data_IF_494672158577
#
_entry.id   IF_494672158577
#
_cell.length_a   1.000
_cell.length_b   1.000
_cell.length_c   1.000
_cell.angle_alpha   90.00
_cell.angle_beta   90.00
_cell.angle_gamma   90.00
#
_symmetry.space_group_name_H-M   'P 1'
#
loop_
_entity.id
_entity.type
_entity.pdbx_description
1 polymer ?
#
# COMPACT_ATOMS: atom_id res chain seq x y z
N UNK A 1 14.84 27.34 3.94
CA UNK A 1 14.32 26.33 2.39
C UNK A 1 13.41 25.50 2.52
N UNK A 2 12.56 25.93 1.34
CA UNK A 2 11.39 25.13 1.29
C UNK A 2 11.89 23.90 0.78
N UNK A 3 12.54 22.55 1.45
CA UNK A 3 12.28 21.16 0.68
C UNK A 3 11.02 20.93 -0.39
N UNK A 4 11.80 20.83 -1.34
CA UNK A 4 10.42 20.50 -2.60
C UNK A 4 10.90 19.05 -2.50
N UNK A 5 9.96 18.29 -2.60
CA UNK A 5 9.92 16.87 -2.63
C UNK A 5 9.84 16.54 -3.56
N UNK A 6 10.48 15.89 -4.40
CA UNK A 6 10.59 15.35 -5.98
C UNK A 6 9.87 14.64 -5.85
N UNK A 7 8.66 15.06 -7.03
CA UNK A 7 7.79 14.10 -7.64
C UNK A 7 8.40 12.84 -9.23
N UNK A 8 8.20 11.81 -9.17
CA UNK A 8 9.29 11.38 -10.30
C UNK A 8 8.11 11.36 -12.02
N UNK A 9 6.53 11.63 -11.41
CA UNK A 9 5.79 11.76 -12.40
C UNK A 9 6.73 13.12 -13.37
N UNK A 10 6.61 12.96 -14.71
CA UNK A 10 7.27 14.17 -15.12
C UNK A 10 6.78 13.97 -16.67
N UNK A 11 7.21 15.33 -17.48
CA UNK A 11 6.88 15.09 -19.07
C UNK A 11 7.64 13.59 -19.71
N UNK A 12 8.72 13.35 -19.13
CA UNK A 12 9.36 12.23 -19.76
C UNK A 12 8.98 11.09 -20.06
N UNK A 13 7.96 10.71 -18.80
CA UNK A 13 7.33 9.24 -18.38
C UNK A 13 5.76 9.06 -18.45
N UNK A 14 4.99 10.52 -19.42
CA UNK A 14 4.05 10.93 -19.37
C UNK A 14 3.29 9.42 -20.43
N UNK A 15 2.09 9.05 -20.11
CA UNK A 15 1.55 8.50 -21.12
C UNK A 15 -0.14 9.16 -21.58
N UNK A 16 -0.09 8.53 -22.54
CA UNK A 16 -1.40 9.14 -23.09
C UNK A 16 -2.74 8.53 -22.25
N UNK A 17 -3.37 8.79 -21.79
CA UNK A 17 -4.52 8.58 -21.32
C UNK A 17 -5.89 8.21 -22.38
N UNK A 18 -5.81 7.00 -23.00
CA UNK A 18 -7.17 6.25 -24.13
C UNK A 18 -8.79 6.86 -23.43
N UNK A 19 -8.99 7.66 -22.18
CA UNK A 19 -10.03 7.56 -22.11
C UNK A 19 -10.25 9.08 -20.70
N UNK A 20 -11.36 9.16 -20.70
CA UNK A 20 -11.70 10.09 -19.49
C UNK A 20 -11.65 9.67 -18.07
N UNK A 21 -10.39 10.18 -17.10
CA UNK A 21 -10.14 9.79 -16.00
C UNK A 21 -11.65 10.40 -14.69
N UNK A 22 -12.14 9.30 -14.14
CA UNK A 22 -13.41 9.79 -13.27
C UNK A 22 -12.69 10.35 -12.19
N UNK A 23 -12.85 11.73 -11.82
CA UNK A 23 -11.97 12.37 -10.08
C UNK A 23 -12.39 11.13 -9.05
N UNK A 24 -13.55 10.62 -9.28
CA UNK A 24 -14.13 10.06 -8.05
C UNK A 24 -13.47 8.57 -7.51
N UNK A 25 -13.06 8.63 -8.91
CA UNK A 25 -11.50 7.14 -8.14
C UNK A 25 -10.31 7.72 -7.72
N UNK A 26 -10.19 8.75 -7.16
CA UNK A 26 -8.94 9.27 -6.81
C UNK A 26 -8.45 8.71 -5.42
N UNK A 27 -7.38 8.52 -5.36
CA UNK A 27 -6.75 7.98 -4.00
C UNK A 27 -5.35 8.49 -3.90
N UNK A 28 -5.07 8.15 -2.32
CA UNK A 28 -3.54 8.03 -1.83
C UNK A 28 -3.00 7.16 -1.75
N UNK A 29 -2.21 5.81 -2.10
CA UNK A 29 -1.46 4.78 -1.91
C UNK A 29 -0.41 5.34 -1.33
N UNK A 30 0.14 4.94 0.02
CA UNK A 30 0.92 4.58 0.61
C UNK A 30 1.90 3.46 0.74
N UNK A 31 2.92 3.25 0.78
CA UNK A 31 3.72 1.80 0.76
C UNK A 31 4.76 2.59 1.71
N UNK A 32 5.11 1.67 2.78
CA UNK A 32 5.86 1.78 4.14
C UNK A 32 7.17 0.46 4.19
N UNK A 33 7.97 0.99 3.76
CA UNK A 33 9.31 0.06 4.00
C UNK A 33 10.26 -0.51 5.39
N UNK A 34 10.26 -1.53 5.43
CA UNK A 34 11.30 -1.95 6.67
C UNK A 34 12.55 -0.46 6.69
N UNK A 35 12.82 -0.09 6.33
CA UNK A 35 13.77 1.36 6.78
C UNK A 35 12.68 2.19 6.74
N UNK A 36 11.93 2.10 6.89
CA UNK A 36 11.32 3.60 7.51
C UNK A 36 11.28 4.85 6.65
N UNK A 37 10.82 4.19 5.38
CA UNK A 37 10.33 5.28 4.17
C UNK A 37 9.10 5.14 4.03
N UNK A 38 8.72 5.86 3.00
CA UNK A 38 7.15 5.77 2.59
C UNK A 38 7.42 6.34 1.31
N UNK A 39 6.23 5.67 0.09
CA UNK A 39 6.14 6.01 -0.97
C UNK A 39 5.06 6.17 -1.18
N UNK A 40 5.02 7.62 -1.35
CA UNK A 40 3.32 8.37 -1.48
C UNK A 40 3.14 8.29 -3.12
N UNK A 41 1.96 8.26 -3.60
CA UNK A 41 1.45 7.80 -4.74
C UNK A 41 0.24 8.40 -4.81
N UNK A 42 -0.19 9.37 -5.53
CA UNK A 42 -1.12 10.17 -5.91
C UNK A 42 -1.52 8.94 -7.15
N UNK A 43 -2.57 8.43 -7.10
CA UNK A 43 -3.82 7.72 -7.92
C UNK A 43 -4.80 8.13 -8.36
N UNK A 44 -4.84 8.18 -9.80
CA UNK A 44 -6.21 8.57 -10.85
C UNK A 44 -6.97 7.70 -10.81
N UNK A 45 -6.66 6.79 -10.89
CA UNK A 45 -7.61 5.31 -11.13
C UNK A 45 -6.64 4.45 -11.28
N UNK A 46 -7.27 2.65 -11.44
CA UNK A 46 -6.42 1.77 -11.00
C UNK A 46 -5.21 1.66 -12.78
N UNK A 47 -4.93 2.10 -13.62
CA UNK A 47 -3.97 2.34 -14.13
C UNK A 47 -3.22 3.19 -14.21
N UNK A 48 -3.43 4.57 -14.08
CA UNK A 48 -2.84 5.74 -13.98
C UNK A 48 -2.29 6.46 -12.76
N UNK A 49 -1.75 6.98 -12.24
CA UNK A 49 -0.86 7.87 -11.14
C UNK A 49 -0.64 9.41 -12.01
N UNK A 50 -0.61 10.28 -10.83
CA UNK A 50 0.07 11.74 -11.51
C UNK A 50 1.12 12.05 -10.77
N UNK A 51 1.33 11.21 -9.14
CA UNK A 51 2.41 11.52 -8.49
C UNK A 51 3.16 10.23 -7.92
N UNK A 52 4.42 11.02 -7.91
CA UNK A 52 5.26 9.42 -6.99
C UNK A 52 5.92 10.32 -6.39
N UNK A 53 6.28 10.10 -4.67
CA UNK A 53 7.41 10.88 -4.33
C UNK A 53 7.97 9.73 -3.12
N UNK A 54 9.02 9.60 -2.69
CA UNK A 54 10.12 9.12 -1.55
C UNK A 54 10.76 9.83 -0.77
N UNK A 55 10.45 9.42 0.47
CA UNK A 55 11.16 10.16 1.63
C UNK A 55 10.67 8.89 2.89
N UNK A 56 11.73 9.78 3.76
CA UNK A 56 11.79 9.06 5.22
C UNK A 56 10.40 9.35 5.52
N UNK A 57 10.03 8.18 6.62
CA UNK A 57 8.65 8.43 7.33
C UNK A 57 8.52 9.79 8.62
N UNK A 58 9.77 9.85 8.70
CA UNK A 58 9.74 11.03 9.85
C UNK A 58 10.13 12.71 9.18
N UNK A 59 10.51 12.22 8.05
CA UNK A 59 10.45 13.16 7.43
C UNK A 59 9.12 14.47 6.82
N UNK A 60 8.80 14.88 7.78
CA UNK A 60 7.13 15.50 8.26
C UNK A 60 6.88 16.71 7.10
N UNK A 61 8.21 17.25 6.53
CA UNK A 61 8.40 18.29 5.93
C UNK A 61 8.16 18.28 4.10
N UNK A 62 8.43 16.91 4.05
CA UNK A 62 8.21 16.41 2.59
C UNK A 62 6.97 15.65 2.91
N UNK A 63 6.77 14.96 3.50
CA UNK A 63 5.48 14.43 4.01
C UNK A 63 4.12 15.20 3.74
N UNK A 64 4.46 16.22 4.24
CA UNK A 64 3.53 17.36 4.21
C UNK A 64 3.04 17.94 2.99
N UNK A 65 4.17 18.34 2.79
CA UNK A 65 4.30 18.94 0.99
C UNK A 65 3.69 17.86 -0.09
N UNK A 66 4.17 16.99 -0.25
CA UNK A 66 3.98 15.75 -1.03
C UNK A 66 2.16 15.85 -1.08
N UNK A 67 1.51 15.39 0.40
CA UNK A 67 -0.34 15.78 0.02
C UNK A 67 -0.74 16.77 0.02
N UNK A 68 0.01 17.89 0.68
CA UNK A 68 -0.82 19.41 0.23
C UNK A 68 -0.41 19.48 -1.52
N UNK A 69 0.07 19.10 -2.05
CA UNK A 69 0.58 19.02 -3.77
C UNK A 69 -0.57 18.33 -4.49
N UNK A 70 -0.83 16.82 -4.27
CA UNK A 70 -1.35 16.28 -4.43
C UNK A 70 -3.32 16.28 -4.32
N UNK A 71 -3.08 17.56 -3.43
CA UNK A 71 -4.31 17.46 -3.27
C UNK A 71 -5.37 19.42 -3.26
N UNK A 72 -4.15 19.91 -3.68
CA UNK A 72 -4.34 21.19 -4.00
C UNK A 72 -4.28 21.39 -5.61
N UNK A 73 -3.32 21.12 -6.18
CA UNK A 73 -2.94 20.61 -7.44
C UNK A 73 -3.85 20.12 -8.43
N UNK A 74 -4.27 20.76 -9.43
CA UNK A 74 -4.86 19.57 -11.04
C UNK A 74 -3.54 19.48 -11.47
N UNK A 75 -3.51 17.80 -11.95
CA UNK A 75 -2.39 17.33 -12.38
C UNK A 75 -3.29 16.89 -14.09
N UNK A 76 -2.07 17.23 -14.99
CA UNK A 76 -2.41 16.73 -16.67
C UNK A 76 -1.74 15.78 -17.04
N UNK A 77 -0.20 15.51 -15.92
CA UNK A 77 0.20 14.50 -16.58
C UNK A 77 0.10 13.40 -15.81
N UNK A 78 -0.28 12.47 -15.92
CA UNK A 78 -0.51 10.38 -16.15
C UNK A 78 0.48 9.75 -16.25
N UNK A 79 0.82 8.93 -15.86
CA UNK A 79 1.50 7.67 -16.01
C UNK A 79 1.24 6.45 -15.37
N UNK A 80 2.13 5.52 -16.08
CA UNK A 80 1.72 3.91 -14.94
C UNK A 80 2.74 3.78 -13.71
N UNK A 81 2.34 3.28 -12.83
CA UNK A 81 2.79 3.19 -11.51
C UNK A 81 4.71 2.48 -11.97
N UNK A 82 4.52 1.32 -12.66
CA UNK A 82 5.97 0.76 -12.90
C UNK A 82 6.66 1.54 -13.83
N UNK A 83 6.64 2.70 -14.48
CA UNK A 83 7.04 3.21 -15.25
C UNK A 83 8.22 4.40 -14.46
N UNK A 84 7.91 4.50 -13.31
CA UNK A 84 8.22 5.85 -12.28
C UNK A 84 8.93 4.89 -11.13
N UNK A 85 8.69 4.15 -10.57
CA UNK A 85 9.43 3.14 -10.03
C UNK A 85 10.47 2.68 -9.94
N UNK A 86 11.33 2.67 -11.30
CA UNK A 86 12.03 2.03 -11.42
C UNK A 86 13.08 3.35 -11.25
N UNK A 87 12.33 4.74 -11.91
CA UNK A 87 13.39 5.50 -11.10
C UNK A 87 13.56 6.57 -9.85
N UNK A 88 12.92 6.31 -9.28
CA UNK A 88 12.66 5.87 -8.03
C UNK A 88 13.79 5.26 -6.91
N UNK A 89 13.97 3.93 -7.78
CA UNK A 89 15.01 3.38 -6.88
C UNK A 89 14.39 1.26 -6.67
N UNK A 90 13.53 1.32 -7.09
CA UNK A 90 12.29 0.16 -6.71
C UNK A 90 12.34 -0.45 -7.80
N UNK A 91 12.51 -1.73 -7.93
CA UNK A 91 11.74 -2.68 -8.46
C UNK A 91 9.94 -2.91 -8.31
N UNK A 92 9.01 -3.24 -9.40
CA UNK A 92 7.54 -3.18 -9.15
C UNK A 92 7.32 -4.37 -8.48
N UNK A 93 8.11 -5.76 -8.01
CA UNK A 93 8.73 -6.68 -6.93
C UNK A 93 8.40 -5.86 -6.16
N UNK A 94 9.34 -5.12 -5.38
CA UNK A 94 9.43 -4.46 -4.25
C UNK A 94 8.12 -4.00 -3.38
N UNK A 95 7.30 -3.61 -3.98
CA UNK A 95 5.90 -3.62 -3.54
C UNK A 95 5.28 -4.73 -2.80
N UNK A 96 5.49 -5.88 -3.29
CA UNK A 96 5.25 -6.97 -2.13
C UNK A 96 5.93 -7.34 -1.15
N UNK A 97 7.03 -6.79 -0.97
CA UNK A 97 7.64 -6.24 0.58
C UNK A 97 7.54 -5.08 1.33
N UNK A 98 6.26 -4.47 0.95
CA UNK A 98 5.80 -3.01 1.66
C UNK A 98 4.75 -3.58 2.07
N UNK A 99 4.24 -2.60 3.54
CA UNK A 99 2.81 -2.61 3.96
C UNK A 99 2.41 -1.67 3.27
N UNK A 100 1.14 -1.57 2.29
CA UNK A 100 0.40 -0.27 1.46
C UNK A 100 -0.95 -0.18 2.48
N UNK A 101 -1.27 0.77 2.56
CA UNK A 101 -2.26 1.47 2.67
C UNK A 101 -2.51 2.38 1.70
N UNK A 102 -4.53 3.12 1.92
CA UNK A 102 -4.82 4.24 1.14
C UNK A 102 -5.90 5.05 1.46
N UNK A 103 -5.54 5.92 1.37
CA UNK A 103 -6.10 7.25 1.15
C UNK A 103 -7.17 8.09 0.39
N UNK A 104 -8.23 7.45 0.75
CA UNK A 104 -9.61 7.44 -0.30
C UNK A 104 -10.77 8.39 0.25
N UNK A 105 -11.58 9.10 -1.44
CA UNK A 105 -12.32 9.97 -0.92
C UNK A 105 -13.10 9.63 0.09
N UNK A 106 -13.78 10.63 0.92
CA UNK A 106 -14.70 10.36 1.92
C UNK A 106 -16.22 10.64 1.61
N UNK A 107 -17.00 9.70 2.01
CA UNK A 107 -18.56 9.86 1.59
C UNK A 107 -19.41 10.87 3.14
N UNK A 108 -18.33 11.35 3.88
CA UNK A 108 -18.79 11.38 4.79
C UNK A 108 -19.53 13.53 4.44
N UNK A 109 -20.30 14.00 5.58
CA UNK A 109 -20.11 15.62 5.20
C UNK A 109 -19.00 16.14 5.79
N UNK A 110 -18.70 17.26 4.91
CA UNK A 110 -17.53 17.97 5.28
C UNK A 110 -15.83 17.52 5.57
N UNK A 111 -16.43 15.96 5.44
CA UNK A 111 -14.62 15.41 4.93
C UNK A 111 -14.20 15.30 3.64
N UNK A 112 -12.83 15.37 3.52
CA UNK A 112 -12.41 15.22 1.48
C UNK A 112 -11.92 14.00 1.88
N UNK A 113 -11.51 12.83 2.76
CA UNK A 113 -10.58 12.38 2.88
C UNK A 113 -10.73 11.59 3.93
N UNK A 114 -11.21 9.99 3.60
CA UNK A 114 -11.04 8.64 4.62
C UNK A 114 -9.62 8.39 4.87
N UNK A 115 -8.94 8.18 6.04
CA UNK A 115 -7.74 7.73 6.09
C UNK A 115 -7.79 6.60 6.89
N UNK A 116 -7.02 5.16 6.70
CA UNK A 116 -6.65 4.58 7.44
C UNK A 116 -6.04 4.53 9.10
N UNK A 117 -5.52 6.05 9.08
CA UNK A 117 -5.23 6.08 10.89
C UNK A 117 -6.65 6.62 12.05
N UNK A 118 -7.53 5.71 11.30
CA UNK A 118 -8.73 6.09 12.34
C UNK A 118 -9.79 7.36 12.05
N UNK A 119 -9.12 8.19 11.23
CA UNK A 119 -10.09 9.48 11.36
C UNK A 119 -9.85 10.32 9.89
N UNK A 120 -10.78 11.15 9.35
CA UNK A 120 -10.63 11.95 8.11
C UNK A 120 -10.16 13.07 7.73
N UNK A 121 -9.48 13.16 7.21
CA UNK A 121 -8.94 15.20 6.72
C UNK A 121 -10.43 16.10 6.11
N UNK A 122 -10.16 17.36 6.57
CA UNK A 122 -11.37 18.16 6.15
C UNK A 122 -11.09 18.54 5.17
N UNK A 123 -12.16 18.91 4.06
CA UNK A 123 -12.34 19.83 2.80
C UNK A 123 -11.33 21.11 3.11
N UNK A 124 -11.52 21.94 3.89
CA UNK A 124 -10.95 23.29 4.04
C UNK A 124 -9.65 22.92 5.47
N UNK A 125 -9.44 22.38 5.64
CA UNK A 125 -7.80 22.44 6.44
C UNK A 125 -6.60 22.73 5.45
N UNK A 126 -6.62 23.64 6.22
CA UNK A 126 -4.99 24.07 5.14
C UNK A 126 -3.77 23.72 6.41
N UNK A 127 -4.30 23.18 7.50
CA UNK A 127 -3.10 21.96 8.43
C UNK A 127 -3.20 20.35 8.15
N UNK A 128 -4.45 19.92 7.04
CA UNK A 128 -4.05 18.71 6.66
C UNK A 128 -2.60 17.87 6.02
N UNK A 129 -1.86 18.58 5.19
CA UNK A 129 -0.64 18.29 5.15
C UNK A 129 0.32 18.13 6.75
N UNK A 130 0.03 19.12 7.57
CA UNK A 130 0.77 18.80 8.45
C UNK A 130 0.28 17.74 9.80
N UNK A 131 -1.00 17.66 9.83
CA UNK A 131 -1.25 16.34 10.07
C UNK A 131 -1.27 15.14 9.62
N UNK A 132 -1.45 14.79 8.16
CA UNK A 132 -0.89 13.45 7.48
C UNK A 132 0.93 13.00 7.63
N UNK A 133 1.50 14.27 7.70
CA UNK A 133 3.35 14.24 8.07
C UNK A 133 2.78 13.76 9.35
N UNK A 134 2.61 14.17 10.63
CA UNK A 134 2.52 13.31 11.45
C UNK A 134 1.54 11.73 11.40
N UNK A 135 0.74 11.74 11.24
CA UNK A 135 0.40 10.20 10.89
C UNK A 135 1.38 9.26 10.40
N UNK A 136 1.89 9.68 9.28
CA UNK A 136 2.88 8.96 8.03
C UNK A 136 4.80 8.80 9.35
N UNK A 137 4.94 9.75 9.73
CA UNK A 137 6.10 9.64 11.01
C UNK A 137 5.61 8.38 11.92
N UNK A 138 4.46 8.40 12.57
CA UNK A 138 4.10 7.71 13.49
C UNK A 138 3.71 6.21 13.15
N UNK A 139 3.29 5.85 11.70
CA UNK A 139 3.70 4.72 11.34
C UNK A 139 3.64 3.50 11.39
N UNK A 140 5.48 3.29 11.28
CA UNK A 140 6.63 2.59 11.45
C UNK A 140 6.24 1.85 12.80
N UNK A 141 6.29 2.68 13.91
CA UNK A 141 6.11 2.28 15.53
C UNK A 141 5.07 1.47 15.87
N UNK A 142 4.07 2.16 15.43
CA UNK A 142 2.68 1.15 15.63
C UNK A 142 2.90 -0.03 14.72
N UNK A 143 3.14 -0.35 13.63
CA UNK A 143 3.34 -1.92 12.82
C UNK A 143 4.28 -2.42 13.39
N UNK A 144 5.41 -1.89 13.80
CA UNK A 144 6.41 -2.53 14.29
C UNK A 144 5.47 -3.19 15.72
N UNK A 145 5.32 -2.42 16.30
CA UNK A 145 4.46 -2.82 18.09
C UNK A 145 3.40 -4.59 17.84
N UNK A 146 2.66 -4.06 16.43
CA UNK A 146 1.60 -4.53 16.13
C UNK A 146 2.33 -6.23 15.70
N UNK A 147 3.50 -6.15 14.69
CA UNK A 147 4.34 -7.37 14.68
C UNK A 147 5.00 -8.11 15.99
N UNK A 148 5.58 -7.13 17.25
CA UNK A 148 5.88 -7.91 18.26
C UNK A 148 4.95 -8.45 18.82
N UNK A 149 3.51 -8.24 18.96
CA UNK A 149 2.60 -8.36 19.95
C UNK A 149 1.91 -9.84 18.99
N UNK A 150 1.73 -9.93 17.85
CA UNK A 150 1.19 -10.86 16.55
C UNK A 150 1.91 -12.11 17.05
N UNK A 151 3.66 -11.94 16.83
CA UNK A 151 4.45 -12.70 16.85
C UNK A 151 4.41 -13.62 18.49
N UNK A 152 4.51 -12.94 19.34
CA UNK A 152 3.78 -13.28 20.30
C UNK A 152 5.23 -14.12 21.05
N UNK A 153 6.89 -13.69 20.71
CA UNK A 153 7.63 -14.35 21.41
C UNK A 153 7.83 -15.45 20.65
N UNK A 154 7.59 -15.66 19.16
CA UNK A 154 7.91 -16.63 18.23
C UNK A 154 6.73 -17.72 17.83
N UNK A 155 5.67 -17.66 19.11
CA UNK A 155 4.70 -18.43 19.07
C UNK A 155 3.91 -18.63 17.55
N UNK A 156 3.58 -17.26 16.91
CA UNK A 156 3.36 -16.99 15.82
C UNK A 156 4.10 -17.86 14.42
N UNK A 157 5.20 -18.04 14.08
CA UNK A 157 5.67 -18.55 13.34
C UNK A 157 5.09 -20.24 13.20
N UNK A 158 5.06 -20.97 13.90
CA UNK A 158 4.28 -22.21 13.11
C UNK A 158 2.89 -21.92 13.17
N UNK A 159 1.69 -20.67 13.59
CA UNK A 159 0.62 -20.47 12.90
C UNK A 159 1.12 -20.39 11.31
N UNK A 160 2.15 -19.50 10.97
CA UNK A 160 2.58 -19.35 9.71
C UNK A 160 2.97 -20.02 8.81
N UNK A 161 3.32 -21.02 9.30
CA UNK A 161 3.91 -22.67 8.87
C UNK A 161 2.11 -23.29 8.20
N UNK A 162 1.74 -23.20 9.18
CA UNK A 162 0.16 -24.26 8.76
C UNK A 162 -0.33 -23.03 8.06
N UNK A 163 -0.65 -22.39 7.59
CA UNK A 163 -1.49 -21.54 6.57
C UNK A 163 -0.57 -21.43 5.50
N UNK A 164 0.93 -21.41 5.30
CA UNK A 164 1.39 -21.73 4.11
C UNK A 164 0.96 -23.46 3.84
N UNK A 165 1.22 -24.60 4.74
CA UNK A 165 0.94 -25.91 4.78
C UNK A 165 -0.51 -26.15 4.20
N UNK A 166 -1.83 -25.21 4.61
CA UNK A 166 -2.85 -25.01 3.96
C UNK A 166 -2.65 -25.01 2.52
N UNK A 167 -2.83 -23.81 2.40
CA UNK A 167 -2.48 -23.32 1.28
C UNK A 167 -1.58 -23.99 -0.05
N UNK A 168 -0.71 -24.98 0.16
CA UNK A 168 0.00 -26.00 -0.72
C UNK A 168 -0.89 -26.87 -0.95
N UNK A 169 -1.88 -27.65 -0.11
CA UNK A 169 -2.90 -28.85 -0.70
C UNK A 169 -3.60 -28.80 -1.54
N UNK A 170 -3.03 -28.09 -2.32
CA UNK A 170 -4.52 -27.08 -3.91
C UNK A 170 -4.33 -28.54 -4.70
N UNK A 171 -3.90 -29.25 -4.96
CA UNK A 171 -3.65 -30.48 -5.42
C UNK A 171 -3.77 -30.06 -7.14
N UNK A 172 -3.66 -28.96 -7.43
CA UNK A 172 -3.36 -28.30 -8.77
C UNK A 172 -5.41 -27.70 -8.90
N UNK A 173 -5.99 -27.61 -8.19
CA UNK A 173 -7.64 -27.85 -8.37
C UNK A 173 -7.77 -25.96 -8.47
N UNK A 174 -8.56 -25.54 -9.87
CA UNK A 174 -8.67 -24.42 -9.83
C UNK A 174 -9.71 -23.89 -8.91
N UNK A 175 -10.82 -24.62 -8.54
CA UNK A 175 -11.88 -24.09 -7.13
C UNK A 175 -11.10 -24.19 -5.83
N UNK A 176 -10.26 -24.68 -5.57
CA UNK A 176 -8.97 -25.25 -3.81
C UNK A 176 -9.18 -23.28 -3.32
N UNK A 177 -9.00 -22.35 -4.41
CA UNK A 177 -8.59 -20.70 -3.81
C UNK A 177 -10.63 -20.74 -3.29
N UNK A 178 -11.76 -21.08 -3.67
CA UNK A 178 -12.88 -21.08 -2.50
C UNK A 178 -13.70 -21.76 -1.79
N UNK A 179 -12.17 -22.50 -1.12
CA UNK A 179 -12.72 -23.13 0.19
C UNK A 179 -12.57 -22.56 0.98
N UNK A 180 -13.81 -22.90 2.46
CA UNK A 180 -13.28 -22.25 3.57
C UNK A 180 -12.27 -21.49 4.13
N UNK A 181 -11.28 -22.44 4.01
CA UNK A 181 -9.91 -22.81 4.96
C UNK A 181 -9.19 -21.61 4.01
N UNK A 182 -8.88 -21.35 2.73
CA UNK A 182 -7.94 -20.44 1.83
C UNK A 182 -8.58 -19.52 2.41
N UNK A 183 -10.31 -19.20 2.32
CA UNK A 183 -11.10 -17.95 2.24
C UNK A 183 -10.48 -17.36 3.69
N UNK A 184 -10.31 -17.59 4.73
CA UNK A 184 -10.02 -17.77 6.17
C UNK A 184 -8.95 -17.04 5.94
N UNK A 185 -7.94 -17.82 5.49
CA UNK A 185 -6.16 -17.74 5.84
C UNK A 185 -6.18 -16.28 4.61
N UNK A 186 -6.66 -15.77 3.83
CA UNK A 186 -6.77 -14.84 2.98
C UNK A 186 -7.24 -13.83 3.63
N UNK A 187 -8.45 -13.87 4.44
CA UNK A 187 -8.84 -12.87 5.59
C UNK A 187 -7.78 -12.36 6.43
N UNK A 188 -7.33 -13.19 7.15
CA UNK A 188 -6.09 -13.08 8.01
C UNK A 188 -4.75 -12.66 7.81
N UNK A 189 -4.61 -12.99 6.32
CA UNK A 189 -3.55 -12.85 5.93
C UNK A 189 -3.71 -10.98 5.40
N UNK A 190 -4.68 -10.73 4.74
CA UNK A 190 -5.00 -9.50 4.79
C UNK A 190 -5.02 -7.98 5.71
N UNK A 191 -5.38 -8.45 7.17
CA UNK A 191 -5.82 -8.20 8.51
C UNK A 191 -4.32 -7.92 9.15
N UNK A 192 -3.28 -9.03 8.36
CA UNK A 192 -1.64 -8.76 8.71
C UNK A 192 -0.78 -8.79 8.31
N UNK A 193 -1.29 -7.96 7.32
CA UNK A 193 0.04 -6.98 6.24
C UNK A 193 0.81 -6.70 6.83
N UNK A 194 0.98 -5.62 8.26
CA UNK A 194 2.03 -5.48 8.66
C UNK A 194 3.48 -6.87 9.40
N UNK A 195 2.64 -7.61 9.26
CA UNK A 195 4.16 -8.52 9.49
C UNK A 195 5.21 -8.89 8.31
N UNK A 196 4.77 -8.24 7.03
CA UNK A 196 5.97 -8.28 6.06
C UNK A 196 6.75 -7.22 6.53
N UNK A 197 6.35 -6.18 7.37
CA UNK A 197 7.80 -5.05 8.35
C UNK A 197 8.03 -5.96 9.35
N UNK A 198 7.72 -7.16 10.20
CA UNK A 198 8.03 -7.92 10.89
C UNK A 198 10.20 -7.91 10.83
N UNK A 199 10.63 -7.78 12.68
CA UNK A 199 11.70 -7.55 12.67
C UNK A 199 12.61 -8.97 12.71
N UNK A 200 11.69 -10.49 12.67
CA UNK A 200 11.56 -11.75 12.83
C UNK A 200 11.86 -12.12 10.83
N UNK A 201 13.19 -12.18 10.61
CA UNK A 201 12.88 -12.75 9.02
C UNK A 201 12.27 -13.61 8.68
N UNK A 202 12.28 -14.71 9.82
CA UNK A 202 11.54 -15.96 9.08
C UNK A 202 10.15 -15.46 9.30
N UNK A 203 8.90 -14.65 9.99
CA UNK A 203 8.16 -14.51 9.99
C UNK A 203 7.68 -13.69 8.99
N UNK A 204 8.43 -13.02 8.37
CA UNK A 204 8.86 -12.36 6.80
C UNK A 204 8.81 -13.20 5.60
N UNK A 205 9.39 -13.96 5.69
CA UNK A 205 9.84 -14.65 4.28
C UNK A 205 8.56 -15.92 4.34
N UNK A 206 8.03 -16.28 5.38
CA UNK A 206 6.52 -17.02 5.42
C UNK A 206 5.29 -16.41 5.32
N UNK A 207 5.27 -15.12 6.05
CA UNK A 207 4.50 -14.49 5.61
C UNK A 207 4.30 -13.97 4.31
N UNK A 208 4.82 -13.85 3.50
CA UNK A 208 5.61 -13.49 2.09
C UNK A 208 5.36 -14.67 1.33
N UNK A 209 5.44 -15.76 1.61
CA UNK A 209 4.84 -17.01 0.76
C UNK A 209 4.10 -17.27 0.77
N UNK A 210 2.97 -16.97 1.86
CA UNK A 210 1.59 -17.29 1.65
C UNK A 210 1.03 -16.64 0.97
N UNK A 211 1.10 -15.18 1.13
CA UNK A 211 0.63 -14.30 0.24
C UNK A 211 1.01 -14.33 -1.16
N UNK A 212 1.93 -15.11 -1.73
CA UNK A 212 2.61 -15.50 -2.94
C UNK A 212 1.85 -16.46 -3.03
N UNK A 213 1.54 -17.73 -2.46
CA UNK A 213 0.85 -18.88 -3.06
C UNK A 213 -0.57 -18.08 -2.97
N UNK A 214 -1.06 -17.29 -1.82
CA UNK A 214 -2.89 -16.98 -2.01
C UNK A 214 -2.71 -16.63 -3.30
N UNK A 215 -1.61 -15.35 -3.87
CA UNK A 215 -1.83 -14.88 -5.23
C UNK A 215 -2.02 -15.80 -6.27
N UNK A 216 -1.32 -17.27 -6.41
CA UNK A 216 -0.95 -17.81 -7.51
C UNK A 216 -2.42 -18.71 -7.40
N UNK A 217 -2.96 -19.49 -6.18
CA UNK A 217 -4.35 -19.92 -6.09
C UNK A 217 -5.23 -19.47 -7.09
N UNK A 218 -5.39 -17.49 -6.59
CA UNK A 218 -6.77 -16.36 -7.31
C UNK A 218 -6.17 -16.39 -8.31
N UNK A 219 -4.91 -16.64 -9.27
CA UNK A 219 -4.57 -16.35 -10.55
C UNK A 219 -5.33 -17.72 -11.67
N UNK A 220 -4.57 -18.79 -10.52
CA UNK A 220 -5.29 -20.37 -11.35
C UNK A 220 -6.89 -20.03 -11.22
N UNK A 221 -7.69 -19.81 -10.15
CA UNK A 221 -9.19 -19.72 -10.06
C UNK A 221 -9.39 -18.82 -11.40
N UNK A 222 -8.77 -17.35 -11.57
CA UNK A 222 -9.38 -16.37 -12.99
C UNK A 222 -9.02 -17.09 -14.20
N UNK A 223 -7.83 -17.50 -14.34
CA UNK A 223 -7.93 -18.21 -15.22
C UNK A 223 -8.90 -19.43 -15.97
N UNK A 224 -9.62 -20.21 -14.69
CA UNK A 224 -10.33 -21.26 -14.84
C UNK A 224 -11.85 -20.77 -15.28
N UNK A 225 -12.31 -19.59 -14.43
CA UNK A 225 -13.42 -19.37 -14.83
C UNK A 225 -13.98 -17.83 -15.56
N UNK A 226 -12.91 -17.26 -16.24
CA UNK A 226 -12.38 -16.58 -17.28
C UNK A 226 -12.76 -16.92 -18.63
#
# INVERSE_FOLDING_TARGET
MCVMIKNYVNQKNRQNVSYTINPDHRQIDLYFTRDRRVIIVGTADNNYIFWLSVSACEDEAANGEAFDQITRQKWDTHTALYLVLEEAGFDYEDLEWMYHDRIVQSKQPGMAWSTPFGHCYGADSEDNGKFFAHDVAGVPDVLEAKCRIREAGGRYFPVLQEYLRILNEDGDDPLYYMSPDVRAISGILKQEQYLILSGDIKVREYYHAAKKKEAELYNRYMTAVR
#
